data_IF_452064009362
#
_entry.id   IF_452064009362
#
_cell.length_a   1.000
_cell.length_b   1.000
_cell.length_c   1.000
_cell.angle_alpha   90.00
_cell.angle_beta   90.00
_cell.angle_gamma   90.00
#
_symmetry.space_group_name_H-M   'P 1'
#
loop_
_entity.id
_entity.type
_entity.pdbx_description
1 polymer ?
#
# COMPACT_ATOMS: atom_id res chain seq x y z
N UNK A 1 48.01 -2.38 -50.56
CA UNK A 1 46.92 -1.10 -50.45
C UNK A 1 45.72 -1.97 -49.86
N UNK A 2 45.52 -3.34 -49.78
CA UNK A 2 43.93 -3.89 -49.15
C UNK A 2 44.06 -3.92 -47.51
N UNK A 3 45.25 -3.71 -47.15
CA UNK A 3 45.20 -4.28 -45.33
C UNK A 3 44.37 -3.08 -44.58
N UNK A 4 44.68 -1.95 -45.05
CA UNK A 4 44.31 -0.95 -44.02
C UNK A 4 42.89 -0.36 -44.13
N UNK A 5 42.31 -0.76 -44.79
CA UNK A 5 41.03 -0.46 -45.17
C UNK A 5 39.74 -1.40 -44.46
N UNK A 6 40.00 -2.34 -44.22
CA UNK A 6 39.57 -3.34 -43.24
C UNK A 6 39.73 -2.67 -41.46
N UNK A 7 40.70 -2.09 -41.07
CA UNK A 7 40.29 -1.81 -39.81
C UNK A 7 39.80 -0.44 -38.97
N UNK A 8 39.42 0.34 -40.43
CA UNK A 8 38.90 1.66 -40.24
C UNK A 8 37.22 0.85 -39.76
N UNK A 9 36.70 0.09 -40.39
CA UNK A 9 35.24 -0.59 -40.08
C UNK A 9 35.21 -0.77 -39.75
N UNK A 10 35.69 -1.53 -38.82
CA UNK A 10 35.59 -2.16 -37.06
C UNK A 10 35.57 -1.21 -36.27
N UNK A 11 36.32 -0.25 -36.92
CA UNK A 11 36.75 0.81 -35.03
C UNK A 11 35.59 1.62 -34.97
N UNK A 12 34.97 1.97 -36.28
CA UNK A 12 33.30 2.75 -36.55
C UNK A 12 32.14 2.24 -36.35
N UNK A 13 32.15 0.79 -36.19
CA UNK A 13 31.00 -0.34 -35.64
C UNK A 13 31.48 -0.69 -34.16
N UNK A 14 32.42 -0.29 -33.67
CA UNK A 14 32.64 -0.52 -32.31
C UNK A 14 32.27 1.16 -31.33
N UNK A 15 32.50 1.70 -31.98
CA UNK A 15 32.09 2.84 -31.41
C UNK A 15 30.31 3.84 -31.71
N UNK A 16 30.26 3.01 -32.79
CA UNK A 16 28.56 2.86 -32.64
C UNK A 16 27.58 1.95 -31.42
N UNK A 17 27.86 0.80 -31.34
CA UNK A 17 27.94 0.15 -30.20
C UNK A 17 28.28 0.58 -28.82
N UNK A 18 29.47 1.33 -28.31
CA UNK A 18 29.48 2.04 -27.20
C UNK A 18 28.33 3.13 -27.27
N UNK A 19 28.33 3.56 -28.22
CA UNK A 19 27.24 5.22 -28.34
C UNK A 19 25.61 4.10 -27.74
N UNK A 20 25.22 3.57 -28.61
CA UNK A 20 24.03 3.20 -28.28
C UNK A 20 23.96 2.33 -26.78
N UNK A 21 24.96 2.14 -26.40
CA UNK A 21 25.04 0.93 -24.84
C UNK A 21 24.91 2.58 -23.63
N UNK A 22 25.44 3.82 -23.98
CA UNK A 22 25.16 5.04 -23.20
C UNK A 22 24.23 5.46 -23.03
N UNK A 23 23.36 5.25 -24.39
CA UNK A 23 21.90 6.17 -24.29
C UNK A 23 21.10 5.42 -23.71
N UNK A 24 21.30 4.85 -23.01
CA UNK A 24 20.37 4.02 -22.04
C UNK A 24 20.48 5.00 -20.45
N UNK A 25 20.47 6.43 -20.68
CA UNK A 25 19.76 7.79 -19.51
C UNK A 25 18.87 6.73 -18.45
N UNK A 26 19.18 6.55 -17.43
CA UNK A 26 18.63 6.45 -16.59
C UNK A 26 17.47 7.22 -16.06
N UNK A 27 16.20 6.38 -16.58
CA UNK A 27 14.80 7.27 -16.10
C UNK A 27 14.46 6.90 -14.37
N UNK A 28 14.69 7.88 -14.05
CA UNK A 28 14.29 7.80 -12.53
C UNK A 28 11.99 8.06 -12.69
N UNK A 29 11.98 6.69 -12.72
CA UNK A 29 10.74 6.69 -12.79
C UNK A 29 10.65 6.99 -11.46
N UNK A 30 10.03 8.56 -11.15
CA UNK A 30 9.78 9.07 -9.47
C UNK A 30 7.81 8.65 -9.38
N UNK A 31 7.65 7.91 -8.60
CA UNK A 31 6.25 7.19 -8.50
C UNK A 31 5.95 8.20 -7.40
N UNK A 32 4.89 8.89 -7.98
CA UNK A 32 4.07 9.89 -7.79
C UNK A 32 2.72 9.31 -6.53
N UNK A 33 2.89 9.65 -5.41
CA UNK A 33 1.70 9.72 -4.22
C UNK A 33 0.60 10.23 -5.45
N UNK A 34 -0.13 9.43 -6.01
CA UNK A 34 -1.52 9.91 -6.43
C UNK A 34 -2.51 9.86 -5.47
N UNK A 35 -2.63 11.11 -4.76
CA UNK A 35 -3.46 11.28 -3.69
C UNK A 35 -5.04 10.92 -3.88
N UNK A 36 -6.25 10.89 -2.90
CA UNK A 36 -7.44 10.71 -3.54
C UNK A 36 -7.86 11.31 -4.25
N UNK A 37 -8.22 10.83 -5.60
CA UNK A 37 -8.71 12.12 -6.69
C UNK A 37 -9.81 12.91 -6.64
N UNK A 38 -10.71 12.53 -5.15
CA UNK A 38 -11.40 13.43 -4.64
C UNK A 38 -11.28 14.54 -3.94
N UNK A 39 -9.81 14.47 -3.59
CA UNK A 39 -9.64 16.02 -2.67
C UNK A 39 -9.11 16.85 -4.27
N UNK A 40 -10.40 17.64 -4.21
CA UNK A 40 -10.13 18.83 -5.36
C UNK A 40 -8.84 19.55 -4.22
N UNK A 41 -7.95 19.87 -5.07
CA UNK A 41 -7.12 20.92 -4.66
C UNK A 41 -7.97 22.17 -4.42
N UNK A 42 -8.51 22.43 -3.45
CA UNK A 42 -8.57 23.95 -3.25
C UNK A 42 -8.17 23.98 -1.94
N UNK A 43 -6.73 24.32 -2.05
CA UNK A 43 -5.79 25.32 -1.67
C UNK A 43 -4.06 24.66 -2.25
N UNK A 44 -3.45 25.60 -2.80
CA UNK A 44 -2.51 25.17 -3.64
C UNK A 44 -1.44 25.03 -2.67
N UNK A 45 -1.41 24.20 -1.40
CA UNK A 45 -0.13 23.55 -0.85
C UNK A 45 0.27 22.53 -1.58
N UNK A 46 0.56 21.99 -3.24
CA UNK A 46 1.36 20.86 -3.23
C UNK A 46 2.40 20.46 -2.13
N UNK A 47 1.76 19.68 -1.71
CA UNK A 47 2.81 18.67 -0.51
C UNK A 47 3.52 17.75 -1.36
N UNK A 48 3.49 17.91 -3.06
CA UNK A 48 4.19 17.07 -3.59
C UNK A 48 5.68 16.29 -3.64
N UNK A 49 6.24 17.39 -3.32
CA UNK A 49 8.16 17.81 -3.41
C UNK A 49 8.38 17.35 -2.04
N UNK A 50 7.88 17.06 -0.76
CA UNK A 50 8.60 17.29 0.77
C UNK A 50 7.83 16.03 1.50
N UNK A 51 7.63 15.24 0.59
CA UNK A 51 7.20 13.83 1.03
C UNK A 51 8.01 12.62 1.52
N UNK A 52 9.96 13.29 1.05
CA UNK A 52 10.46 12.61 0.77
C UNK A 52 11.81 12.74 1.99
N UNK A 53 10.97 13.25 3.27
CA UNK A 53 11.79 13.27 4.16
C UNK A 53 11.54 11.99 4.90
N UNK A 54 12.42 10.86 4.90
CA UNK A 54 12.49 9.52 5.94
C UNK A 54 11.91 10.25 7.15
N UNK A 55 10.79 9.73 7.30
CA UNK A 55 10.14 9.95 8.38
C UNK A 55 10.62 8.37 9.11
N UNK A 56 11.98 8.80 9.69
CA UNK A 56 12.83 8.05 10.46
C UNK A 56 11.71 7.66 11.98
N UNK A 57 10.97 6.69 12.24
CA UNK A 57 10.17 6.23 13.19
C UNK A 57 8.71 6.30 12.60
N UNK A 58 7.89 6.93 11.35
CA UNK A 58 6.78 5.98 11.08
C UNK A 58 6.50 4.70 10.81
N UNK A 59 5.56 3.78 12.03
CA UNK A 59 5.66 2.37 12.06
C UNK A 59 4.50 1.69 10.24
N UNK A 60 3.58 2.77 10.43
CA UNK A 60 3.22 3.10 9.21
C UNK A 60 3.87 2.70 7.51
N UNK A 61 5.14 3.00 7.56
CA UNK A 61 6.62 3.21 6.48
C UNK A 61 7.33 1.71 7.04
N UNK A 62 7.37 1.14 7.87
CA UNK A 62 7.93 0.16 8.71
C UNK A 62 8.04 -1.31 7.45
N UNK A 63 8.54 -2.29 7.83
CA UNK A 63 8.71 -3.43 7.50
C UNK A 63 7.14 -4.21 8.32
N UNK A 64 6.37 -5.27 7.24
CA UNK A 64 5.45 -6.25 7.85
C UNK A 64 6.34 -7.20 8.67
N UNK A 65 6.41 -7.35 10.14
CA UNK A 65 6.49 -8.77 10.47
C UNK A 65 5.74 -9.72 9.03
N UNK A 66 6.78 -10.84 8.25
CA UNK A 66 5.92 -11.90 7.93
C UNK A 66 4.89 -12.81 8.83
N UNK A 67 5.92 -13.16 10.16
CA UNK A 67 4.86 -13.74 11.25
C UNK A 67 3.42 -13.70 11.09
N UNK A 68 3.28 -12.27 11.54
CA UNK A 68 1.84 -12.24 12.14
C UNK A 68 0.90 -12.14 11.19
N UNK A 69 0.90 -11.92 9.97
CA UNK A 69 0.28 -11.96 8.95
C UNK A 69 -0.45 -13.99 8.62
N UNK A 70 -1.77 -13.58 8.57
CA UNK A 70 -3.01 -14.45 8.57
C UNK A 70 -3.17 -14.90 7.65
N UNK A 71 -2.70 -16.44 7.62
CA UNK A 71 -3.41 -16.98 6.14
C UNK A 71 -4.55 -17.58 6.25
N UNK A 72 -5.45 -17.82 7.14
CA UNK A 72 -6.64 -18.54 7.72
C UNK A 72 -7.59 -18.11 6.75
N UNK A 73 -8.22 -18.62 5.65
CA UNK A 73 -9.26 -18.17 5.19
C UNK A 73 -10.77 -17.58 6.23
N UNK A 74 -11.18 -16.75 5.32
CA UNK A 74 -11.93 -16.15 6.25
C UNK A 74 -13.34 -15.44 5.48
N UNK A 75 -14.27 -15.63 5.68
CA UNK A 75 -15.57 -15.11 5.30
C UNK A 75 -15.51 -13.43 5.03
N UNK A 76 -15.58 -13.33 3.11
CA UNK A 76 -15.81 -11.63 3.75
C UNK A 76 -16.99 -11.63 2.94
N UNK A 77 -17.33 -10.20 2.48
CA UNK A 77 -18.69 -9.99 2.03
C UNK A 77 -19.28 -10.05 0.45
N UNK A 78 -20.33 -10.38 0.40
CA UNK A 78 -20.35 -10.40 -1.17
C UNK A 78 -20.54 -9.41 -1.66
N UNK A 79 -20.02 -9.28 -3.08
CA UNK A 79 -19.40 -8.57 -3.84
C UNK A 79 -19.21 -7.26 -3.93
N UNK A 80 -18.46 -6.86 -2.36
CA UNK A 80 -17.19 -6.45 -2.61
C UNK A 80 -15.65 -6.76 -2.57
N UNK A 81 -16.29 -7.95 -2.18
CA UNK A 81 -14.28 -8.95 -2.32
C UNK A 81 -13.92 -9.11 -4.35
N UNK A 82 -13.24 -9.13 -4.46
CA UNK A 82 -12.94 -9.26 -5.77
C UNK A 82 -11.93 -10.36 -6.07
N UNK A 83 -11.15 -10.91 -5.31
CA UNK A 83 -10.22 -11.65 -5.37
C UNK A 83 -9.01 -11.94 -4.39
N UNK A 84 -8.10 -13.06 -3.91
CA UNK A 84 -6.82 -13.75 -3.29
C UNK A 84 -5.87 -13.11 -4.24
N UNK A 85 -4.77 -12.74 -3.98
CA UNK A 85 -3.67 -12.75 -4.83
C UNK A 85 -2.74 -12.93 -4.01
N UNK A 86 -1.95 -13.98 -4.09
CA UNK A 86 -0.07 -14.71 -3.03
C UNK A 86 0.87 -13.40 -3.49
N UNK A 87 1.73 -13.17 -2.69
CA UNK A 87 2.79 -12.86 -3.28
C UNK A 87 4.20 -12.58 -2.07
N UNK A 88 5.19 -13.39 -2.70
CA UNK A 88 6.31 -13.39 -1.95
C UNK A 88 6.92 -11.82 -1.57
N UNK A 89 6.95 -12.13 -0.36
CA UNK A 89 7.52 -10.70 0.52
C UNK A 89 8.51 -11.19 1.51
N UNK A 90 9.70 -10.97 1.76
CA UNK A 90 11.07 -11.57 2.62
C UNK A 90 10.81 -13.34 2.52
N UNK A 91 10.78 -13.65 1.56
CA UNK A 91 10.72 -15.02 1.25
C UNK A 91 9.14 -15.69 1.85
N UNK A 92 8.46 -15.11 2.35
CA UNK A 92 7.25 -15.66 2.52
C UNK A 92 5.80 -15.45 1.36
N UNK A 93 4.81 -16.15 1.55
CA UNK A 93 4.10 -15.93 0.76
C UNK A 93 3.04 -15.36 1.67
N UNK A 94 2.58 -14.02 1.18
CA UNK A 94 1.45 -12.73 1.43
C UNK A 94 0.09 -13.30 1.12
N UNK A 95 -0.72 -13.65 1.88
CA UNK A 95 -2.36 -13.54 1.43
C UNK A 95 -2.67 -11.69 1.01
N UNK A 96 -2.94 -11.10 -0.20
CA UNK A 96 -3.32 -10.17 -0.06
C UNK A 96 -4.92 -9.96 -0.73
N UNK A 97 -5.63 -9.38 0.22
CA UNK A 97 -7.38 -9.15 -0.63
C UNK A 97 -7.51 -8.20 -1.23
N UNK A 98 -7.93 -8.71 -2.33
CA UNK A 98 -8.17 -6.94 -3.42
C UNK A 98 -10.22 -7.30 -3.23
N UNK A 99 -10.39 -5.45 -2.91
CA UNK A 99 -12.01 -5.19 -2.56
C UNK A 99 -12.40 -4.25 -3.09
N UNK A 100 -13.51 -3.97 -3.06
CA UNK A 100 -13.99 -2.61 -3.80
C UNK A 100 -14.97 -2.38 -2.75
N UNK A 101 -15.33 -1.50 -2.87
CA UNK A 101 -16.53 -0.05 -1.99
C UNK A 101 -17.31 -0.61 -2.49
N UNK A 102 -18.45 -1.14 -1.42
CA UNK A 102 -19.98 -1.38 -1.63
C UNK A 102 -20.71 0.21 -2.44
N UNK A 103 -21.42 0.39 -3.42
CA UNK A 103 -22.24 1.27 -4.19
C UNK A 103 -22.82 2.20 -3.40
N UNK A 104 -23.14 1.64 -1.99
CA UNK A 104 -23.96 2.12 -1.06
C UNK A 104 -23.18 3.34 -0.39
N UNK A 105 -22.06 2.77 -0.27
CA UNK A 105 -21.09 4.15 0.19
C UNK A 105 -20.30 4.61 -0.70
N UNK A 106 -20.20 4.70 -1.94
CA UNK A 106 -19.72 4.95 -3.01
C UNK A 106 -19.71 4.55 -4.72
N UNK A 107 -20.26 5.13 -5.31
CA UNK A 107 -21.19 4.78 -6.28
C UNK A 107 -19.67 4.43 -7.41
N UNK A 108 -18.63 4.62 -7.37
CA UNK A 108 -17.62 4.43 -8.44
C UNK A 108 -17.20 2.98 -7.12
N UNK A 109 -17.40 2.49 -6.28
CA UNK A 109 -16.81 1.03 -5.98
C UNK A 109 -15.42 1.53 -6.02
N UNK A 110 -14.35 1.77 -5.34
CA UNK A 110 -13.14 2.40 -5.50
C UNK A 110 -12.70 1.35 -4.69
N UNK A 111 -11.54 0.56 -5.70
CA UNK A 111 -10.61 -1.05 -5.04
C UNK A 111 -9.73 0.03 -4.23
N UNK A 112 -9.28 -1.35 -3.18
CA UNK A 112 -8.55 -1.25 -2.46
C UNK A 112 -7.87 -2.60 -1.87
N UNK A 113 -6.66 -2.58 -1.53
CA UNK A 113 -5.96 -4.01 -1.32
C UNK A 113 -5.63 -4.19 0.42
N UNK A 114 -5.70 -5.24 1.17
CA UNK A 114 -5.73 -5.55 2.34
C UNK A 114 -4.94 -6.65 2.54
N UNK A 115 -3.60 -6.50 3.69
CA UNK A 115 -3.50 -7.42 4.33
C UNK A 115 -3.69 -7.93 5.76
N UNK A 116 -4.03 -8.84 6.30
CA UNK A 116 -4.64 -9.28 7.42
C UNK A 116 -3.02 -9.73 8.49
N UNK A 117 -3.14 -9.36 9.81
CA UNK A 117 -2.26 -8.98 10.49
C UNK A 117 -3.06 -9.34 11.89
N UNK A 118 -2.51 -10.68 13.08
CA UNK A 118 -2.98 -10.65 14.07
C UNK A 118 -2.73 -9.71 15.04
N UNK A 119 -1.28 -9.13 15.17
CA UNK A 119 -0.94 -7.76 16.46
C UNK A 119 -0.04 -7.03 15.35
N UNK A 120 0.12 -5.65 15.58
CA UNK A 120 0.83 -4.28 15.51
C UNK A 120 1.11 -3.46 16.79
N UNK A 121 2.49 -3.13 16.96
CA UNK A 121 3.08 -2.05 17.65
C UNK A 121 2.25 -1.01 17.31
N UNK A 122 1.31 -0.40 18.64
CA UNK A 122 0.55 0.28 18.55
C UNK A 122 0.76 1.91 19.15
N UNK A 123 2.01 1.81 19.38
CA UNK A 123 3.08 3.20 19.31
C UNK A 123 3.06 4.03 18.24
N UNK A 124 2.67 5.40 18.83
CA UNK A 124 2.35 6.10 17.80
C UNK A 124 0.45 6.11 16.58
N UNK A 125 -0.01 4.75 17.15
CA UNK A 125 -0.94 4.87 15.93
C UNK A 125 -1.99 4.22 17.02
N UNK A 126 -3.62 4.62 16.97
CA UNK A 126 -4.76 5.18 17.32
C UNK A 126 -6.10 4.86 16.60
N UNK A 127 -6.97 3.85 17.37
CA UNK A 127 -8.34 3.20 16.28
C UNK A 127 -9.33 4.07 17.07
N UNK A 128 -9.83 5.07 15.64
CA UNK A 128 -10.91 5.63 15.49
C UNK A 128 -12.18 4.78 15.50
N UNK A 129 -13.24 4.62 16.95
CA UNK A 129 -14.26 4.34 16.62
C UNK A 129 -15.11 4.63 15.58
N UNK A 130 -15.66 3.18 15.06
CA UNK A 130 -17.10 3.90 13.89
C UNK A 130 -18.60 3.29 14.62
N UNK A 131 -19.31 4.22 14.42
CA UNK A 131 -20.94 4.53 15.02
C UNK A 131 -21.21 2.74 14.79
N UNK A 132 -21.47 2.18 15.48
CA UNK A 132 -22.21 0.80 15.35
C UNK A 132 -23.15 0.10 14.34
N UNK A 133 -24.11 1.11 14.22
CA UNK A 133 -24.99 0.99 12.99
C UNK A 133 -23.74 0.67 11.54
N UNK A 134 -23.16 1.87 11.18
CA UNK A 134 -21.91 1.26 10.21
C UNK A 134 -20.87 0.29 10.23
N UNK A 135 -20.23 -0.16 11.32
CA UNK A 135 -19.69 -1.05 11.89
C UNK A 135 -20.53 -2.35 11.40
N UNK A 136 -21.39 -2.74 11.21
CA UNK A 136 -22.00 -3.34 10.77
C UNK A 136 -22.23 -4.02 9.63
N UNK A 137 -21.80 -2.80 8.64
CA UNK A 137 -21.45 -3.39 7.32
C UNK A 137 -19.97 -3.21 6.86
N UNK A 138 -19.52 -4.58 7.37
CA UNK A 138 -18.32 -4.82 7.78
C UNK A 138 -17.95 -5.96 6.25
N UNK A 139 -16.80 -5.54 5.60
CA UNK A 139 -16.25 -6.82 4.58
C UNK A 139 -15.59 -7.92 4.84
N UNK A 140 -15.50 -8.24 5.95
CA UNK A 140 -15.91 -10.07 7.34
C UNK A 140 -17.07 -9.57 8.43
N UNK A 141 -18.13 -10.64 7.42
CA UNK A 141 -19.00 -10.54 8.40
C UNK A 141 -19.42 -10.63 9.78
N UNK A 142 -18.51 -11.42 10.28
CA UNK A 142 -18.66 -11.65 11.55
C UNK A 142 -17.93 -10.79 12.61
N UNK A 143 -17.14 -9.26 11.66
CA UNK A 143 -16.54 -8.57 12.69
C UNK A 143 -16.71 -7.11 12.61
N UNK A 144 -17.27 -6.39 13.78
CA UNK A 144 -16.86 -5.00 13.84
C UNK A 144 -15.68 -4.40 13.23
N UNK A 145 -15.78 -3.01 12.61
CA UNK A 145 -14.62 -2.37 12.12
C UNK A 145 -14.00 -1.46 12.80
N UNK A 146 -13.20 -0.81 14.04
CA UNK A 146 -12.85 0.86 13.46
C UNK A 146 -11.56 0.92 12.84
N UNK A 147 -11.43 2.27 12.41
CA UNK A 147 -10.39 3.23 11.34
C UNK A 147 -9.00 2.80 12.42
N UNK A 148 -8.53 2.28 11.74
CA UNK A 148 -6.83 2.57 12.32
C UNK A 148 -6.05 3.34 11.41
N UNK A 149 -5.53 4.58 12.30
CA UNK A 149 -4.45 5.59 11.72
C UNK A 149 -2.93 5.62 12.52
N UNK A 150 -1.99 6.43 11.71
CA UNK A 150 -0.42 6.68 12.46
C UNK A 150 -1.23 8.44 12.65
N UNK A 151 0.01 8.87 13.45
CA UNK A 151 0.24 10.13 13.91
C UNK A 151 1.30 10.42 14.05
N UNK A 152 2.36 9.64 13.82
CA UNK A 152 3.35 9.66 14.15
C UNK A 152 4.68 9.88 12.28
N UNK A 153 3.65 9.74 11.80
CA UNK A 153 4.32 10.07 10.54
C UNK A 153 4.09 12.44 9.82
N UNK A 154 4.85 12.07 8.83
CA UNK A 154 4.55 13.44 8.01
C UNK A 154 2.77 13.94 8.15
N UNK A 155 2.15 13.72 9.01
CA UNK A 155 0.83 14.18 8.56
C UNK A 155 0.19 12.49 9.17
N UNK A 156 -1.34 12.56 9.13
CA UNK A 156 -1.92 11.63 9.45
C UNK A 156 -1.96 10.40 8.59
N UNK A 157 -1.39 9.19 8.60
CA UNK A 157 -1.86 8.07 7.24
C UNK A 157 -3.24 7.02 7.65
N UNK A 158 -3.46 6.74 7.02
CA UNK A 158 -4.66 6.05 7.31
C UNK A 158 -4.50 4.64 6.95
N UNK A 159 -4.41 3.26 7.79
CA UNK A 159 -3.63 2.40 8.21
C UNK A 159 -4.31 1.02 7.30
N UNK A 160 -5.82 1.33 7.53
CA UNK A 160 -6.79 0.69 7.16
C UNK A 160 -7.68 0.15 8.55
N UNK A 161 -8.03 -1.14 9.06
CA UNK A 161 -8.84 -1.32 9.99
C UNK A 161 -8.46 -1.74 11.31
N UNK A 162 -9.45 -1.99 12.59
CA UNK A 162 -9.17 -3.26 13.41
C UNK A 162 -10.33 -4.04 13.05
N UNK A 163 -10.52 -4.80 12.99
CA UNK A 163 -11.47 -5.85 13.10
C UNK A 163 -11.55 -6.85 14.25
N UNK A 164 -13.11 -6.44 15.18
CA UNK A 164 -12.90 -7.21 16.50
C UNK A 164 -14.32 -7.87 16.47
N UNK A 165 -14.52 -9.13 16.85
CA UNK A 165 -15.42 -10.56 16.68
C UNK A 165 -17.03 -10.08 17.32
N UNK A 166 -17.74 -10.32 16.43
CA UNK A 166 -18.78 -9.98 17.05
C UNK A 166 -19.67 -11.25 17.76
N UNK A 167 -18.53 -12.32 17.76
CA UNK A 167 -19.47 -13.33 18.73
C UNK A 167 -18.80 -13.19 20.00
N UNK A 168 -19.88 -13.18 21.06
CA UNK A 168 -19.60 -13.16 22.32
C UNK A 168 -18.49 -13.71 23.04
N UNK A 169 -17.29 -13.35 23.52
CA UNK A 169 -16.76 -14.42 24.20
C UNK A 169 -15.52 -14.63 23.49
N UNK A 170 -15.55 -14.26 22.00
CA UNK A 170 -14.43 -14.60 21.54
C UNK A 170 -13.29 -13.09 21.76
N UNK A 171 -12.56 -13.24 22.19
CA UNK A 171 -11.13 -12.01 22.09
C UNK A 171 -10.53 -11.85 21.04
N UNK A 172 -10.96 -12.60 19.93
CA UNK A 172 -10.61 -12.54 18.09
C UNK A 172 -10.77 -11.34 17.96
N UNK A 173 -9.33 -10.15 17.61
CA UNK A 173 -9.13 -9.31 16.61
C UNK A 173 -7.99 -9.30 15.83
N UNK A 174 -7.91 -8.79 14.69
CA UNK A 174 -7.25 -8.72 13.36
C UNK A 174 -6.99 -7.34 13.32
N UNK A 175 -5.88 -6.97 12.13
CA UNK A 175 -5.88 -5.69 11.38
C UNK A 175 -5.49 -5.89 10.15
N UNK A 176 -6.62 -5.41 9.40
CA UNK A 176 -6.61 -5.26 8.20
C UNK A 176 -5.86 -4.07 7.35
N UNK A 177 -4.32 -4.29 7.02
CA UNK A 177 -4.12 -3.04 6.60
C UNK A 177 -4.48 -2.61 5.33
N UNK A 178 -4.03 -1.41 4.49
CA UNK A 178 -4.22 -1.24 3.04
C UNK A 178 -2.87 -0.86 2.76
N UNK A 179 -2.87 -2.04 1.62
CA UNK A 179 -1.44 -2.28 1.31
C UNK A 179 -1.49 -1.60 -0.33
N UNK A 180 -0.13 -1.41 -0.61
CA UNK A 180 -0.05 -1.33 -2.14
C UNK A 180 1.14 -1.93 -2.53
N UNK A 181 1.57 -2.40 -3.66
CA UNK A 181 2.95 -3.23 -3.86
C UNK A 181 3.19 -2.60 -5.21
N UNK A 182 3.77 -2.38 -5.94
CA UNK A 182 4.43 -2.27 -7.49
C UNK A 182 5.16 -3.42 -7.91
N UNK A 183 4.01 -3.97 -8.92
CA UNK A 183 4.93 -5.23 -9.25
C UNK A 183 6.43 -4.52 -10.16
N UNK A 184 7.29 -5.14 -9.83
CA UNK A 184 8.42 -4.85 -10.56
C UNK A 184 8.10 -5.17 -12.10
N UNK A 185 8.45 -4.36 -12.67
CA UNK A 185 8.00 -3.97 -14.22
C UNK A 185 8.60 -5.20 -15.13
N UNK A 186 8.09 -6.56 -15.07
CA UNK A 186 8.78 -7.87 -15.38
C UNK A 186 8.64 -7.53 -17.00
N UNK A 187 9.38 -7.17 -17.80
CA UNK A 187 9.54 -6.83 -19.14
C UNK A 187 10.49 -7.90 -19.17
N UNK A 188 10.38 -9.36 -18.92
CA UNK A 188 11.50 -10.14 -19.33
C UNK A 188 11.88 -10.69 -18.10
N UNK A 189 11.03 -11.24 -17.31
CA UNK A 189 11.31 -11.90 -16.55
C UNK A 189 10.71 -13.66 -16.41
N UNK A 190 11.74 -14.47 -17.48
CA UNK A 190 11.06 -15.63 -17.42
C UNK A 190 11.23 -16.81 -16.09
N UNK A 191 10.06 -17.21 -15.65
CA UNK A 191 9.93 -17.85 -15.04
C UNK A 191 10.28 -17.63 -13.29
N UNK A 192 9.37 -17.33 -12.26
CA UNK A 192 8.88 -18.34 -11.44
C UNK A 192 9.22 -17.25 -9.41
N UNK A 193 9.77 -15.75 -10.11
CA UNK A 193 9.91 -14.78 -8.94
C UNK A 193 9.31 -13.52 -8.90
N UNK A 194 8.15 -13.96 -8.46
CA UNK A 194 6.92 -12.03 -8.56
C UNK A 194 7.61 -11.62 -7.26
N UNK A 195 8.86 -11.06 -6.98
CA UNK A 195 8.99 -10.97 -5.45
C UNK A 195 8.33 -9.59 -5.19
N UNK A 196 7.76 -8.96 -4.66
CA UNK A 196 7.41 -7.66 -3.67
C UNK A 196 8.60 -6.92 -3.10
N UNK A 197 9.42 -6.31 -4.31
CA UNK A 197 10.72 -5.20 -3.87
C UNK A 197 9.94 -4.23 -2.86
N UNK A 198 8.98 -3.94 -3.25
CA UNK A 198 8.14 -2.86 -1.84
C UNK A 198 6.63 -2.92 -1.98
N UNK A 199 6.47 -3.65 -0.50
CA UNK A 199 4.95 -3.07 0.13
C UNK A 199 5.04 -2.17 1.18
N UNK A 200 4.28 -1.12 0.39
CA UNK A 200 3.64 0.19 1.17
C UNK A 200 2.48 -0.12 1.86
N UNK A 201 2.50 0.22 3.13
CA UNK A 201 1.24 -0.06 4.00
C UNK A 201 0.70 2.07 3.99
N UNK A 202 -0.61 1.53 4.15
CA UNK A 202 -1.26 2.42 4.55
C UNK A 202 -1.63 3.67 3.36
N UNK A 203 -2.56 4.91 3.42
CA UNK A 203 -2.81 5.97 2.37
C UNK A 203 -2.63 6.98 3.25
N UNK A 204 -2.42 8.22 2.91
CA UNK A 204 -2.81 9.59 3.44
C UNK A 204 -4.16 9.69 4.11
N UNK A 205 -4.35 10.18 5.03
CA UNK A 205 -5.65 9.94 5.40
C UNK A 205 -6.51 11.71 5.13
N UNK A 206 -8.13 11.48 4.57
CA UNK A 206 -8.60 12.38 4.45
C UNK A 206 -8.46 13.23 5.33
N UNK A 207 -9.05 14.69 5.15
CA UNK A 207 -8.61 15.43 6.11
C UNK A 207 -10.34 15.65 7.00
N UNK A 208 -11.36 14.88 6.96
CA UNK A 208 -12.17 14.75 8.08
C UNK A 208 -11.69 13.27 9.42
N UNK A 209 -10.92 12.47 8.56
CA UNK A 209 -10.32 11.62 9.41
C UNK A 209 -9.47 11.84 10.19
N UNK A 210 -8.28 12.70 9.51
CA UNK A 210 -7.53 13.62 10.22
C UNK A 210 -7.59 14.43 11.46
N UNK A 211 -8.71 15.24 11.22
CA UNK A 211 -9.32 16.33 12.43
C UNK A 211 -9.92 15.17 13.80
N UNK A 212 -10.45 14.07 12.92
CA UNK A 212 -11.19 13.29 14.29
C UNK A 212 -9.86 12.78 14.95
N UNK A 213 -9.13 12.41 14.27
CA UNK A 213 -7.58 11.58 14.93
C UNK A 213 -7.10 12.78 15.90
N UNK A 214 -6.66 14.31 15.67
CA UNK A 214 -7.08 15.42 16.27
C UNK A 214 -7.48 15.83 17.66
N UNK A 215 -8.82 15.68 17.54
CA UNK A 215 -9.71 16.34 18.23
C UNK A 215 -9.28 15.37 19.64
N UNK A 216 -9.69 13.69 19.56
CA UNK A 216 -9.10 12.75 20.28
C UNK A 216 -8.09 12.74 21.36
N UNK A 217 -6.93 13.80 21.27
CA UNK A 217 -6.05 14.23 22.10
C UNK A 217 -6.64 14.78 23.04
N UNK A 218 -7.12 15.56 22.89
CA UNK A 218 -7.50 16.88 23.99
C UNK A 218 -8.91 16.45 25.08
N UNK A 219 -8.92 15.07 25.33
CA UNK A 219 -10.04 15.05 25.66
C UNK A 219 -9.65 13.48 27.11
N UNK A 220 -8.16 13.31 26.99
CA UNK A 220 -7.87 12.98 27.98
C UNK A 220 -7.67 13.59 29.43
#
# INVERSE_FOLDING_TARGET
FFSTFCTMATLRLLLLLLGLLCASALRYDVVSVTGNPHMTAEDGQTCAADCKGESVGCPALGVVDPTVVLDANIQTQAGTFLKLVRKTYMGRELPIFHFKQPAVLNPNQLPFKILRVSHLDMSGMMTIPVEPAAAYNSWFPEYYWDVLVCRQCSGVVHLGWKFTSKSLGAADSFYALIVDYTEGHEREATTAERLIERLQIGVRAPAWMAAMAMTRVMTK
#
